data_IF_108839276313
#
_entry.id   IF_108839276313
#
_cell.length_a   1.000
_cell.length_b   1.000
_cell.length_c   1.000
_cell.angle_alpha   90.00
_cell.angle_beta   90.00
_cell.angle_gamma   90.00
#
_symmetry.space_group_name_H-M   'P 1'
#
loop_
_entity.id
_entity.type
_entity.pdbx_description
1 polymer ?
#
# COMPACT_ATOMS: atom_id res chain seq x y z
N UNK A 1 -9.19 -14.86 -8.32
CA UNK A 1 -9.31 -14.37 -7.20
C UNK A 1 -8.10 -13.19 -7.36
N UNK A 2 -8.49 -12.07 -6.90
CA UNK A 2 -7.35 -10.85 -7.43
C UNK A 2 -7.13 -10.32 -5.97
N UNK A 3 -5.65 -10.38 -6.41
CA UNK A 3 -4.46 -9.57 -5.05
C UNK A 3 -4.24 -8.76 -5.34
N UNK A 4 -4.07 -7.61 -4.19
CA UNK A 4 -3.54 -6.40 -4.59
C UNK A 4 -2.27 -6.38 -3.16
N UNK A 5 -1.18 -6.03 -4.10
CA UNK A 5 -0.18 -6.34 -3.32
C UNK A 5 0.30 -4.71 -3.21
N UNK A 6 0.44 -4.36 -1.99
CA UNK A 6 0.91 -2.93 -1.70
C UNK A 6 2.31 -2.72 -0.73
N UNK A 7 3.32 -2.32 -0.99
CA UNK A 7 4.18 -1.46 -0.89
C UNK A 7 3.74 -0.18 -0.15
N UNK A 8 3.55 0.11 1.22
CA UNK A 8 2.51 1.21 1.58
C UNK A 8 3.54 2.52 1.66
N UNK A 9 4.98 2.45 0.94
CA UNK A 9 5.64 3.34 0.82
C UNK A 9 5.48 4.53 -0.22
N UNK A 10 5.68 6.08 0.43
CA UNK A 10 5.69 6.69 -0.46
C UNK A 10 6.23 6.83 -1.99
N UNK A 11 7.00 6.06 -2.12
CA UNK A 11 8.07 5.32 -2.82
C UNK A 11 7.65 3.97 -3.84
N UNK A 12 6.69 3.34 -2.97
CA UNK A 12 6.38 2.02 -3.28
C UNK A 12 5.93 1.58 -4.47
N UNK A 13 5.13 0.78 -4.33
CA UNK A 13 4.25 0.22 -5.60
C UNK A 13 2.92 -0.60 -5.33
N UNK A 14 2.14 -0.47 -6.14
CA UNK A 14 0.44 -1.55 -6.17
C UNK A 14 0.50 -2.61 -7.51
N UNK A 15 0.80 -3.58 -6.55
CA UNK A 15 0.96 -4.42 -7.51
C UNK A 15 -0.55 -5.46 -7.93
N UNK A 16 -1.17 -5.55 -9.23
CA UNK A 16 -2.46 -6.09 -9.15
C UNK A 16 -2.09 -7.70 -9.98
N UNK A 17 -3.00 -8.70 -9.02
CA UNK A 17 -2.22 -10.12 -9.63
C UNK A 17 -3.58 -10.89 -9.39
N UNK A 18 -3.81 -11.67 -10.25
CA UNK A 18 -4.77 -12.18 -10.63
C UNK A 18 -4.78 -13.92 -10.93
N UNK A 19 -5.52 -14.53 -10.83
CA UNK A 19 -4.98 -15.83 -11.01
C UNK A 19 -3.95 -16.36 -11.38
N UNK A 20 -2.49 -15.99 -10.59
CA UNK A 20 -1.55 -16.78 -10.16
C UNK A 20 -0.88 -15.87 -11.30
N UNK A 21 -0.98 -14.56 -11.64
CA UNK A 21 -0.60 -13.39 -13.28
C UNK A 21 -0.84 -12.12 -12.19
N UNK A 22 0.77 -11.82 -12.68
CA UNK A 22 0.45 -10.40 -12.31
C UNK A 22 0.02 -9.41 -13.50
N UNK A 23 -1.47 -8.81 -13.77
CA UNK A 23 -1.80 -8.17 -14.68
C UNK A 23 -1.22 -6.54 -14.28
N UNK A 24 -1.07 -6.25 -13.24
CA UNK A 24 -0.64 -4.49 -13.51
C UNK A 24 0.50 -4.75 -12.36
N UNK A 25 1.26 -3.61 -12.57
CA UNK A 25 1.84 -2.98 -11.47
C UNK A 25 2.38 -1.15 -11.77
N UNK A 26 1.89 -0.34 -10.61
CA UNK A 26 2.41 0.81 -10.82
C UNK A 26 3.05 1.31 -9.39
N UNK A 27 3.27 2.34 -9.92
CA UNK A 27 3.91 3.25 -8.73
C UNK A 27 2.69 3.80 -7.63
N UNK A 28 3.07 3.51 -6.85
CA UNK A 28 2.45 4.66 -5.44
C UNK A 28 1.96 5.85 -5.83
N UNK A 29 0.18 6.36 -6.30
CA UNK A 29 0.40 7.65 -6.78
C UNK A 29 0.07 8.92 -5.79
N UNK A 30 1.36 9.94 -6.18
CA UNK A 30 1.75 10.97 -5.00
C UNK A 30 1.31 12.49 -5.35
N UNK A 31 1.30 13.14 -4.74
CA UNK A 31 1.07 14.58 -4.63
C UNK A 31 1.68 15.34 -4.12
N UNK A 32 2.09 16.63 -4.54
CA UNK A 32 2.97 17.70 -3.80
C UNK A 32 2.28 18.13 -2.79
N UNK A 33 2.92 18.27 -1.68
CA UNK A 33 2.50 19.10 -0.58
C UNK A 33 2.81 20.27 -0.02
N UNK A 34 2.18 21.38 -0.15
CA UNK A 34 3.05 22.07 0.69
C UNK A 34 4.48 23.17 -0.40
N UNK A 35 5.21 22.75 0.88
CA UNK A 35 6.55 23.65 -0.37
C UNK A 35 7.68 22.65 -0.64
N UNK A 36 8.15 22.89 -1.47
CA UNK A 36 9.47 22.02 -2.31
C UNK A 36 9.67 20.75 -1.87
N UNK A 37 8.95 19.85 -2.79
CA UNK A 37 9.78 18.39 -3.05
C UNK A 37 8.97 17.18 -1.80
N UNK A 38 8.20 18.08 -1.81
CA UNK A 38 7.75 17.46 0.08
C UNK A 38 6.38 16.40 -1.37
N UNK A 39 6.21 15.12 -0.72
CA UNK A 39 5.20 14.33 -1.37
C UNK A 39 4.08 13.88 -0.48
N UNK A 40 3.18 13.65 -0.27
CA UNK A 40 1.99 12.70 0.13
C UNK A 40 1.15 11.74 -1.29
N UNK A 41 1.05 10.65 -0.45
CA UNK A 41 0.36 9.67 -1.39
C UNK A 41 -1.10 10.31 -1.39
N UNK A 42 -1.34 9.84 -2.69
CA UNK A 42 -2.45 10.45 -3.18
C UNK A 42 -3.79 9.55 -2.88
N UNK A 43 -4.78 10.15 -2.17
CA UNK A 43 -5.81 9.06 -1.68
C UNK A 43 -6.83 8.73 -3.05
N UNK A 44 -7.01 10.01 -3.28
CA UNK A 44 -8.58 9.88 -4.69
C UNK A 44 -7.69 9.23 -5.20
N UNK A 45 -6.22 9.52 -5.97
CA UNK A 45 -6.04 8.15 -7.33
C UNK A 45 -5.96 7.28 -7.27
N UNK A 46 -5.47 6.35 -5.65
CA UNK A 46 -4.96 5.10 -5.39
C UNK A 46 -6.56 4.83 -5.18
N UNK A 47 -7.33 5.56 -4.29
CA UNK A 47 -8.62 4.95 -4.73
C UNK A 47 -9.62 4.38 -6.56
N UNK A 48 -9.25 5.93 -7.19
CA UNK A 48 -10.06 5.44 -8.05
C UNK A 48 -9.09 4.00 -8.95
N UNK A 49 -7.68 4.42 -9.18
CA UNK A 49 -6.92 2.67 -9.61
C UNK A 49 -7.39 1.30 -9.25
N UNK A 50 -7.45 1.51 -8.02
CA UNK A 50 -8.03 0.70 -6.98
C UNK A 50 -9.71 -0.17 -7.21
N UNK A 51 -10.33 1.27 -7.61
CA UNK A 51 -11.79 1.14 -7.79
C UNK A 51 -11.83 0.16 -9.54
N UNK A 52 -11.20 0.84 -10.35
CA UNK A 52 -11.26 0.33 -11.75
C UNK A 52 -10.55 -1.47 -11.69
N UNK A 53 -9.68 -1.59 -10.91
CA UNK A 53 -8.92 -3.22 -10.50
C UNK A 53 -9.96 -3.78 -10.19
N UNK A 54 -10.84 -3.05 -9.51
CA UNK A 54 -12.28 -4.57 -8.44
C UNK A 54 -13.29 -4.53 -9.34
N UNK A 55 -13.41 -3.63 -10.42
CA UNK A 55 -14.54 -3.31 -11.32
C UNK A 55 -15.01 -4.54 -11.98
N UNK A 56 -16.21 -5.36 -12.33
CA UNK A 56 -16.10 -7.00 -12.50
C UNK A 56 -15.33 -7.61 -11.68
N UNK A 57 -14.63 -7.70 -10.66
CA UNK A 57 -14.99 -8.77 -10.04
C UNK A 57 -15.67 -9.02 -8.58
N UNK A 58 -15.83 -10.49 -8.65
CA UNK A 58 -16.56 -10.74 -7.37
C UNK A 58 -15.81 -10.17 -5.92
N UNK A 59 -16.60 -9.35 -5.34
CA UNK A 59 -15.74 -9.03 -4.00
C UNK A 59 -15.67 -9.83 -3.11
N UNK A 60 -16.03 -11.04 -2.88
CA UNK A 60 -15.70 -11.76 -2.12
C UNK A 60 -14.28 -13.19 -2.61
N UNK A 61 -13.91 -12.26 -3.61
CA UNK A 61 -12.73 -12.94 -4.26
C UNK A 61 -11.70 -12.01 -4.09
N UNK A 62 -11.78 -10.64 -3.73
CA UNK A 62 -10.67 -9.89 -3.72
C UNK A 62 -9.78 -9.47 -1.96
N UNK A 63 -8.81 -9.68 -2.37
CA UNK A 63 -7.56 -9.12 -0.64
C UNK A 63 -6.78 -8.28 -1.40
N UNK A 64 -6.54 -7.23 -0.28
CA UNK A 64 -5.03 -6.45 -0.65
C UNK A 64 -4.02 -7.37 0.42
N UNK A 65 -2.90 -6.97 0.43
CA UNK A 65 -1.98 -7.50 0.93
C UNK A 65 -0.82 -6.34 1.54
N UNK A 66 -0.69 -5.82 2.51
CA UNK A 66 -0.05 -4.48 2.53
C UNK A 66 1.43 -4.81 3.75
N UNK A 67 2.06 -5.00 3.17
CA UNK A 67 3.49 -5.34 4.17
C UNK A 67 3.58 -4.35 4.76
N UNK A 68 3.62 -4.54 6.16
CA UNK A 68 3.76 -3.51 7.67
C UNK A 68 5.47 -4.05 7.71
N UNK A 69 6.29 -3.10 7.92
CA UNK A 69 7.30 -2.62 8.29
C UNK A 69 7.48 -2.08 9.72
N UNK A 70 7.90 -2.51 10.41
CA UNK A 70 8.29 -1.84 11.88
C UNK A 70 9.29 -0.61 12.13
N UNK A 71 9.14 -0.02 12.77
CA UNK A 71 10.03 1.21 12.75
C UNK A 71 11.33 1.09 13.16
N UNK A 72 11.97 1.82 12.57
CA UNK A 72 13.43 1.11 12.71
C UNK A 72 14.38 1.92 13.42
N UNK A 73 15.33 1.76 14.01
CA UNK A 73 16.26 2.75 14.69
C UNK A 73 17.03 3.36 14.20
N UNK A 74 17.39 4.75 14.48
CA UNK A 74 17.49 6.25 13.42
C UNK A 74 17.03 6.32 12.65
N UNK A 75 15.62 5.93 12.80
CA UNK A 75 14.90 6.69 11.67
C UNK A 75 14.20 7.46 11.99
N UNK A 76 14.13 8.97 10.88
CA UNK A 76 13.57 10.27 11.70
C UNK A 76 12.08 10.13 11.97
N UNK A 77 11.61 10.62 12.73
CA UNK A 77 10.23 11.04 13.64
C UNK A 77 9.15 11.70 11.95
N UNK A 78 9.95 12.33 11.45
CA UNK A 78 9.18 12.58 10.40
C UNK A 78 9.22 11.75 9.00
N UNK A 79 9.93 11.12 8.67
CA UNK A 79 9.70 9.44 8.39
C UNK A 79 8.60 8.86 8.47
N UNK A 80 8.78 8.56 9.93
CA UNK A 80 8.42 7.44 10.53
C UNK A 80 6.61 7.96 10.17
N UNK A 81 6.15 9.34 10.72
CA UNK A 81 4.71 9.84 10.79
C UNK A 81 4.54 9.45 9.24
N UNK A 82 5.03 10.00 8.36
CA UNK A 82 4.68 9.94 6.96
C UNK A 82 4.38 8.79 6.18
N UNK A 83 5.33 7.77 6.90
CA UNK A 83 4.66 6.36 6.40
C UNK A 83 3.52 6.19 7.04
N UNK A 84 3.33 6.19 8.42
CA UNK A 84 2.09 5.56 9.36
C UNK A 84 0.94 6.47 8.71
N UNK A 85 1.16 8.00 8.27
CA UNK A 85 -0.09 8.47 7.74
C UNK A 85 -0.56 7.82 6.00
N UNK A 86 0.60 7.30 5.08
CA UNK A 86 0.41 6.33 3.98
C UNK A 86 0.09 5.18 4.24
N UNK A 87 0.12 4.37 5.53
CA UNK A 87 -0.26 3.41 5.61
C UNK A 87 -1.70 3.73 6.22
N UNK A 88 -2.05 4.46 7.04
CA UNK A 88 -3.15 4.75 7.56
C UNK A 88 -4.60 5.05 6.29
N UNK A 89 -4.18 6.14 5.33
CA UNK A 89 -4.72 5.73 4.25
C UNK A 89 -4.78 4.92 3.63
N UNK A 90 -3.97 3.85 3.19
CA UNK A 90 -4.30 2.57 2.31
C UNK A 90 -5.10 1.76 3.57
N UNK A 91 -5.07 1.99 4.63
CA UNK A 91 -6.16 0.77 5.79
C UNK A 91 -7.20 1.37 5.68
N UNK A 92 -7.85 2.81 5.69
CA UNK A 92 -9.01 3.18 5.46
C UNK A 92 -9.58 3.38 4.04
N UNK A 93 -8.73 3.69 2.89
CA UNK A 93 -9.31 3.23 1.44
C UNK A 93 -10.17 1.45 1.47
N UNK A 94 -9.17 0.40 2.08
CA UNK A 94 -9.76 -0.48 1.32
C UNK A 94 -10.81 -1.08 3.00
N UNK A 95 -11.12 -0.55 4.00
CA UNK A 95 -12.34 -0.41 4.99
C UNK A 95 -13.56 0.34 3.90
N UNK A 96 -12.96 1.19 3.56
CA UNK A 96 -14.38 1.82 3.40
C UNK A 96 -14.77 0.99 1.65
N UNK A 97 -14.18 0.75 1.15
CA UNK A 97 -14.10 -0.67 -0.18
C UNK A 97 -14.91 -1.46 0.56
N UNK A 98 -14.54 -2.12 1.71
CA UNK A 98 -14.60 -3.16 2.60
C UNK A 98 -14.06 -4.63 1.70
N UNK A 99 -12.76 -4.12 1.25
CA UNK A 99 -12.12 -5.22 0.63
C UNK A 99 -10.84 -5.80 2.30
N UNK A 100 -10.97 -7.29 2.39
CA UNK A 100 -10.11 -7.23 3.10
C UNK A 100 -8.81 -7.33 3.14
N UNK A 101 -7.83 -6.86 4.66
CA UNK A 101 -6.72 -6.77 4.29
C UNK A 101 -5.94 -7.83 4.89
N UNK A 102 -4.66 -8.45 4.89
CA UNK A 102 -3.90 -9.42 5.28
C UNK A 102 -2.72 -8.44 5.33
N UNK A 103 -1.78 -8.60 6.69
CA UNK A 103 -0.34 -7.62 6.78
C UNK A 103 0.64 -8.97 6.40
N UNK A 104 1.47 -8.36 5.79
CA UNK A 104 2.61 -9.02 5.80
C UNK A 104 3.82 -8.31 6.47
N UNK A 105 4.53 -9.20 7.54
CA UNK A 105 5.85 -8.51 7.97
C UNK A 105 6.93 -9.27 7.34
N UNK A 106 7.78 -8.46 6.32
CA UNK A 106 9.00 -8.58 5.78
C UNK A 106 9.78 -8.68 7.06
N UNK A 107 10.03 -9.81 7.62
CA UNK A 107 11.60 -9.66 8.42
C UNK A 107 12.78 -10.14 7.33
N UNK A 108 13.40 -9.15 7.80
CA UNK A 108 14.67 -9.28 7.06
C UNK A 108 15.58 -10.24 7.19
N UNK A 109 16.23 -10.69 6.59
CA UNK A 109 17.35 -12.24 6.82
C UNK A 109 18.13 -11.84 8.55
N UNK A 110 18.37 -10.23 7.94
CA UNK A 110 19.37 -10.06 9.36
C UNK A 110 18.76 -9.78 11.01
N UNK A 111 17.46 -10.02 10.69
CA UNK A 111 16.57 -10.11 12.05
C UNK A 111 16.23 -11.23 12.25
N UNK A 112 16.36 -11.94 11.33
CA UNK A 112 16.24 -13.80 12.04
C UNK A 112 17.39 -14.67 12.55
N UNK A 113 18.86 -13.58 12.05
CA UNK A 113 19.76 -13.95 13.05
C UNK A 113 20.27 -13.89 14.46
N UNK A 114 19.31 -12.87 14.78
CA UNK A 114 19.31 -12.19 16.01
C UNK A 114 18.99 -12.71 16.83
#
# INVERSE_FOLDING_TARGET
MLIIGIDPGINGAICLFKDGKIVDVFEMPKMAVGKKNKSQVNASQIFNEIQKAVEGEDKTRVIAVIEQVSAMPGQGVTSMFNFGQSFGVLKGIFSAMQIPVSYTHLTLPTKRIV
#
